data_IF_275682369336
#
_entry.id   IF_275682369336
#
_cell.length_a   1.000
_cell.length_b   1.000
_cell.length_c   1.000
_cell.angle_alpha   90.00
_cell.angle_beta   90.00
_cell.angle_gamma   90.00
#
_symmetry.space_group_name_H-M   'P 1'
#
loop_
_entity.id
_entity.type
_entity.pdbx_description
1 polymer ?
#
# COMPACT_ATOMS: atom_id res chain seq x y z
N UNK A 1 -4.48 -12.00 -7.30
CA UNK A 1 -3.19 -12.56 -7.55
C UNK A 1 -2.94 -14.09 -7.64
N UNK A 2 -3.04 -14.85 -8.86
CA UNK A 2 -2.79 -15.96 -9.01
C UNK A 2 -1.61 -16.07 -9.85
N UNK A 3 -0.71 -17.33 -9.75
CA UNK A 3 0.19 -17.70 -10.87
C UNK A 3 0.83 -16.72 -11.56
N UNK A 4 0.19 -16.39 -12.83
CA UNK A 4 0.69 -15.99 -14.15
C UNK A 4 0.53 -14.90 -14.04
N UNK A 5 -0.96 -14.40 -13.28
CA UNK A 5 -1.40 -12.74 -13.36
C UNK A 5 0.11 -12.12 -11.90
N UNK A 6 0.57 -12.83 -11.15
CA UNK A 6 1.42 -12.41 -10.70
C UNK A 6 3.34 -12.62 -10.93
N UNK A 7 3.68 -13.59 -11.72
CA UNK A 7 4.68 -13.60 -12.26
C UNK A 7 5.05 -12.35 -13.27
N UNK A 8 3.99 -12.35 -14.61
CA UNK A 8 3.97 -11.00 -15.11
C UNK A 8 4.04 -9.77 -14.23
N UNK A 9 4.00 -9.53 -13.19
CA UNK A 9 4.41 -8.64 -12.52
C UNK A 9 5.77 -8.18 -11.96
N UNK A 10 6.16 -9.31 -11.24
CA UNK A 10 7.52 -9.98 -10.68
C UNK A 10 8.28 -9.77 -12.08
N UNK A 11 8.34 -10.44 -12.71
CA UNK A 11 9.17 -10.70 -14.32
C UNK A 11 9.22 -8.72 -14.70
N UNK A 12 7.94 -8.31 -14.96
CA UNK A 12 8.30 -6.80 -15.44
C UNK A 12 9.09 -5.87 -14.27
N UNK A 13 9.10 -5.99 -13.14
CA UNK A 13 9.69 -5.58 -11.80
C UNK A 13 11.16 -5.61 -12.28
N UNK A 14 11.44 -7.13 -12.25
CA UNK A 14 13.26 -7.63 -12.45
C UNK A 14 13.97 -7.44 -13.61
N UNK A 15 12.66 -7.16 -14.51
CA UNK A 15 13.31 -6.75 -16.31
C UNK A 15 13.62 -5.28 -16.11
N UNK A 16 12.67 -4.17 -15.12
CA UNK A 16 12.79 -3.17 -15.11
C UNK A 16 14.49 -2.60 -13.73
N UNK A 17 14.86 -3.64 -13.14
CA UNK A 17 15.79 -3.46 -12.45
C UNK A 17 17.12 -3.75 -13.25
N UNK A 18 16.92 -4.52 -13.92
CA UNK A 18 17.77 -4.94 -15.12
C UNK A 18 18.64 -3.85 -15.70
N UNK A 19 17.14 -3.46 -16.03
CA UNK A 19 17.47 -2.52 -17.00
C UNK A 19 18.41 -1.12 -16.56
N UNK A 20 17.62 -0.56 -15.01
CA UNK A 20 18.73 0.16 -14.23
C UNK A 20 20.35 -0.27 -13.75
N UNK A 21 20.12 -1.23 -13.56
CA UNK A 21 22.15 -2.21 -13.78
C UNK A 21 22.19 -2.04 -15.05
N UNK A 22 21.64 -1.84 -16.05
CA UNK A 22 22.42 -1.61 -17.66
C UNK A 22 22.49 -0.01 -17.86
N UNK A 23 22.29 0.35 -16.82
CA UNK A 23 22.13 2.40 -17.67
C UNK A 23 20.99 3.05 -17.96
N UNK A 24 19.90 1.76 -18.29
CA UNK A 24 18.44 2.15 -18.96
C UNK A 24 17.43 2.37 -17.73
N UNK A 25 17.29 3.84 -17.13
CA UNK A 25 16.15 4.37 -16.34
C UNK A 25 15.03 4.16 -16.30
N UNK A 26 14.50 2.67 -16.81
CA UNK A 26 13.31 1.89 -16.78
C UNK A 26 12.71 2.47 -15.31
N UNK A 27 11.27 2.98 -15.42
CA UNK A 27 10.77 3.57 -14.20
C UNK A 27 9.15 2.22 -13.80
N UNK A 28 9.06 2.20 -12.88
CA UNK A 28 7.83 1.34 -12.72
C UNK A 28 6.63 1.88 -11.54
N UNK A 29 5.43 1.84 -12.25
CA UNK A 29 4.21 2.07 -11.68
C UNK A 29 3.29 1.06 -11.72
N UNK A 30 3.20 0.95 -10.48
CA UNK A 30 1.91 -0.26 -10.06
C UNK A 30 0.41 0.49 -10.23
N UNK A 31 -0.65 0.05 -10.68
CA UNK A 31 -1.68 -0.12 -10.62
C UNK A 31 -2.72 -1.07 -9.60
N UNK A 32 -2.74 -0.37 -8.57
CA UNK A 32 -3.26 -1.44 -7.50
C UNK A 32 -4.54 -2.01 -7.34
N UNK A 33 -5.27 -2.54 -8.01
CA UNK A 33 -6.79 -3.05 -7.66
C UNK A 33 -6.97 -4.39 -7.56
N UNK A 34 -6.61 -4.89 -6.16
CA UNK A 34 -6.60 -6.16 -6.37
C UNK A 34 -7.17 -6.36 -4.69
N UNK A 35 -7.92 -7.95 -4.63
CA UNK A 35 -7.96 -8.38 -3.18
C UNK A 35 -6.79 -9.20 -2.36
N UNK A 36 -5.77 -9.18 -3.12
CA UNK A 36 -4.65 -9.88 -2.85
C UNK A 36 -4.52 -11.08 -3.41
N UNK A 37 -3.91 -12.53 -2.74
CA UNK A 37 -3.78 -13.57 -3.41
C UNK A 37 -5.44 -14.18 -3.96
N UNK A 38 -5.22 -14.90 -5.14
CA UNK A 38 -6.55 -15.74 -5.60
C UNK A 38 -7.13 -17.07 -5.07
N UNK A 39 -7.52 -16.87 -3.94
CA UNK A 39 -7.79 -18.45 -3.04
C UNK A 39 -7.94 -19.51 -4.34
N UNK A 40 -8.35 -19.71 -5.26
CA UNK A 40 -8.41 -20.97 -6.26
C UNK A 40 -7.20 -21.05 -6.68
N UNK A 41 -6.00 -20.35 -6.84
CA UNK A 41 -4.47 -20.66 -6.80
C UNK A 41 -3.10 -20.53 -5.61
N UNK A 42 -3.88 -20.44 -4.29
CA UNK A 42 -3.37 -20.11 -3.32
C UNK A 42 -1.87 -19.48 -3.26
N UNK A 43 -1.41 -20.98 -3.17
CA UNK A 43 0.31 -20.79 -2.48
C UNK A 43 1.12 -20.54 -4.18
N UNK A 44 0.18 -20.52 -5.29
CA UNK A 44 0.91 -20.03 -6.59
C UNK A 44 0.73 -18.43 -6.25
N UNK A 45 -0.27 -18.16 -6.23
CA UNK A 45 -0.59 -16.53 -5.94
C UNK A 45 0.49 -16.24 -4.60
N UNK A 46 0.67 -16.74 -3.93
CA UNK A 46 1.51 -16.03 -2.58
C UNK A 46 2.69 -16.27 -3.21
N UNK A 47 3.50 -17.21 -3.42
CA UNK A 47 4.90 -17.35 -4.19
C UNK A 47 5.28 -15.88 -4.87
N UNK A 48 4.50 -15.79 -6.03
CA UNK A 48 4.33 -14.90 -7.17
C UNK A 48 4.28 -13.79 -6.48
N UNK A 49 3.33 -13.46 -4.95
CA UNK A 49 3.59 -11.85 -4.32
C UNK A 49 4.61 -11.77 -3.69
N UNK A 50 5.58 -13.01 -3.26
CA UNK A 50 6.71 -12.82 -2.52
C UNK A 50 7.55 -12.36 -3.73
N UNK A 51 7.67 -13.00 -4.82
CA UNK A 51 8.51 -12.04 -5.79
C UNK A 51 8.52 -11.10 -6.28
N UNK A 52 7.27 -10.67 -6.41
CA UNK A 52 6.89 -8.86 -6.64
C UNK A 52 7.41 -8.16 -5.26
N UNK A 53 7.67 -8.49 -3.95
CA UNK A 53 8.31 -7.98 -3.00
C UNK A 53 9.75 -7.76 -3.35
N UNK A 54 10.22 -9.29 -4.17
CA UNK A 54 11.27 -9.11 -3.92
C UNK A 54 12.25 -8.19 -4.72
N UNK A 55 11.23 -7.83 -5.65
CA UNK A 55 11.33 -7.22 -7.15
C UNK A 55 11.10 -5.84 -6.67
N UNK A 56 10.62 -5.26 -6.23
CA UNK A 56 9.91 -4.49 -5.79
C UNK A 56 11.37 -3.15 -4.90
N UNK A 57 11.78 -4.46 -3.80
CA UNK A 57 12.88 -4.14 -3.34
C UNK A 57 14.34 -4.01 -3.79
N UNK A 58 14.50 -5.12 -4.72
CA UNK A 58 15.35 -4.58 -5.85
C UNK A 58 15.00 -3.37 -6.55
N UNK A 59 14.25 -3.00 -7.19
CA UNK A 59 14.22 -2.34 -8.03
C UNK A 59 14.78 -0.36 -7.46
N UNK A 60 13.82 -0.25 -6.70
CA UNK A 60 13.72 0.46 -5.66
C UNK A 60 15.15 1.16 -5.38
N UNK A 61 16.04 0.22 -5.44
CA UNK A 61 18.01 1.17 -4.94
C UNK A 61 18.02 2.07 -6.22
N UNK A 62 17.35 1.89 -7.41
CA UNK A 62 18.02 2.44 -8.54
C UNK A 62 17.21 3.95 -8.87
N UNK A 63 15.01 3.09 -8.80
CA UNK A 63 14.29 4.55 -9.43
C UNK A 63 13.66 4.11 -8.24
N UNK A 64 12.95 5.24 -8.26
CA UNK A 64 11.47 5.10 -7.10
C UNK A 64 10.21 4.11 -7.90
N UNK A 65 9.73 3.40 -7.00
CA UNK A 65 8.49 1.93 -7.34
C UNK A 65 7.24 2.87 -7.26
N UNK A 66 6.77 3.37 -7.80
CA UNK A 66 5.11 4.27 -7.66
C UNK A 66 3.80 3.27 -7.75
N UNK A 67 3.14 3.18 -6.46
CA UNK A 67 1.71 2.24 -6.22
C UNK A 67 0.71 3.78 -6.66
N UNK A 68 -0.14 3.25 -7.01
CA UNK A 68 -1.60 3.90 -7.52
C UNK A 68 -2.54 3.26 -7.28
N UNK A 69 -3.36 3.24 -6.61
CA UNK A 69 -5.00 2.63 -5.52
C UNK A 69 -6.10 4.01 -5.68
N UNK A 70 -6.75 3.42 -6.33
CA UNK A 70 -7.51 4.67 -7.02
C UNK A 70 -9.19 4.13 -6.88
N UNK A 71 -9.35 3.07 -7.34
CA UNK A 71 -10.68 2.19 -7.09
C UNK A 71 -11.17 1.66 -6.03
N UNK A 72 -12.53 0.75 -6.39
CA UNK A 72 -13.30 1.01 -5.15
C UNK A 72 -13.31 -0.52 -4.88
N UNK A 73 -12.48 -1.31 -5.16
CA UNK A 73 -11.68 -2.68 -5.17
C UNK A 73 -10.53 -2.62 -3.98
N UNK A 74 -9.99 -1.11 -4.25
CA UNK A 74 -8.51 -0.66 -2.92
C UNK A 74 -7.32 -2.23 -3.57
N UNK A 75 -6.49 -2.02 -2.40
CA UNK A 75 -5.34 -2.74 -2.54
C UNK A 75 -5.35 -3.77 -0.98
N UNK A 76 -5.83 -5.21 -1.16
CA UNK A 76 -5.78 -6.18 -0.27
C UNK A 76 -4.78 -6.99 0.07
N UNK A 77 -4.64 -7.78 1.14
CA UNK A 77 -3.72 -9.06 1.39
C UNK A 77 -2.50 -8.71 0.82
N UNK A 78 -1.67 -10.08 0.53
CA UNK A 78 -0.12 -9.12 0.46
C UNK A 78 -0.34 -8.17 -0.72
N UNK A 79 -0.30 -8.07 -1.70
CA UNK A 79 -0.36 -6.62 -2.93
C UNK A 79 -0.22 -5.54 -1.71
N UNK A 80 -1.33 -5.53 -0.24
CA UNK A 80 -1.49 -3.92 0.48
C UNK A 80 -0.03 -3.76 0.83
N UNK A 81 1.06 -5.44 1.23
CA UNK A 81 2.39 -4.73 1.72
C UNK A 81 3.10 -5.04 0.38
N UNK A 82 2.91 -5.05 -0.58
CA UNK A 82 3.55 -4.49 -1.86
C UNK A 82 3.53 -3.43 -1.64
N UNK A 83 2.46 -2.79 -1.79
CA UNK A 83 2.13 -1.04 -2.10
C UNK A 83 2.65 -0.60 -0.95
N UNK A 84 2.96 -1.18 0.51
CA UNK A 84 4.03 -0.61 1.89
C UNK A 84 5.24 -0.12 1.09
N UNK A 85 5.40 -1.66 0.29
CA UNK A 85 6.95 -0.80 0.27
C UNK A 85 7.28 -0.36 -0.98
N UNK A 86 6.54 -0.17 -1.95
CA UNK A 86 6.68 0.87 -3.02
C UNK A 86 7.24 2.54 -2.44
N UNK A 87 8.34 3.08 -2.82
CA UNK A 87 8.60 4.46 -2.65
C UNK A 87 7.64 5.59 -2.46
N UNK A 88 7.24 5.78 -3.30
CA UNK A 88 5.61 6.56 -3.03
C UNK A 88 4.25 5.71 -3.64
N UNK A 89 3.18 6.09 -2.62
CA UNK A 89 1.86 5.59 -2.54
C UNK A 89 0.86 6.99 -3.22
N UNK A 90 -0.08 7.05 -4.35
CA UNK A 90 -0.83 7.95 -4.46
C UNK A 90 -2.11 7.23 -4.32
N UNK A 91 -3.05 7.84 -3.60
CA UNK A 91 -4.18 7.29 -3.58
C UNK A 91 -5.00 8.22 -3.95
N UNK A 92 -6.82 7.79 -4.36
CA UNK A 92 -8.00 8.33 -4.25
C UNK A 92 -8.77 8.30 -3.11
N UNK A 93 -9.93 9.47 -2.43
CA UNK A 93 -10.97 9.49 -1.74
C UNK A 93 -11.21 8.25 -1.73
N UNK A 94 -12.34 7.27 -2.52
CA UNK A 94 -12.20 6.10 -3.11
C UNK A 94 -11.48 4.94 -2.88
N UNK A 95 -10.31 4.89 -2.97
CA UNK A 95 -9.60 3.74 -2.49
C UNK A 95 -9.64 3.44 -1.15
N UNK A 96 -9.41 2.14 -0.17
CA UNK A 96 -9.09 1.47 0.05
C UNK A 96 -7.74 0.82 0.87
N UNK A 97 -7.05 0.77 1.46
CA UNK A 97 -5.43 -0.15 1.80
C UNK A 97 -5.79 -0.91 3.40
N UNK A 98 -5.59 -1.87 3.13
CA UNK A 98 -5.38 -2.93 4.21
C UNK A 98 -5.15 -4.20 4.13
N UNK A 99 -4.91 -5.05 5.18
CA UNK A 99 -3.97 -6.40 4.94
C UNK A 99 -4.97 -7.39 4.90
N UNK A 100 -6.49 -7.22 5.31
CA UNK A 100 -7.44 -8.37 5.88
C UNK A 100 -8.81 -7.74 5.08
N UNK A 101 -9.29 -7.91 4.36
CA UNK A 101 -11.13 -7.45 3.43
C UNK A 101 -12.00 -7.51 4.82
N UNK A 102 -12.75 -6.47 4.78
CA UNK A 102 -13.97 -6.14 5.82
C UNK A 102 -14.65 -7.71 6.04
N UNK A 103 -14.42 -8.69 5.08
CA UNK A 103 -15.37 -10.07 5.26
C UNK A 103 -14.72 -10.90 6.41
N UNK A 104 -13.46 -10.74 5.86
CA UNK A 104 -12.28 -11.76 6.56
C UNK A 104 -12.26 -11.51 7.71
N UNK A 105 -12.18 -10.29 8.31
CA UNK A 105 -12.14 -10.15 9.33
C UNK A 105 -13.16 -10.08 10.16
N UNK A 106 -14.48 -9.54 9.70
CA UNK A 106 -15.42 -9.78 10.51
C UNK A 106 -15.99 -11.84 10.53
N UNK A 107 -15.42 -12.35 9.91
CA UNK A 107 -15.41 -14.19 10.35
C UNK A 107 -14.97 -14.54 11.23
N UNK A 108 -13.53 -13.82 11.45
CA UNK A 108 -12.62 -14.57 11.99
C UNK A 108 -12.51 -13.73 13.38
N UNK A 109 -12.79 -12.22 13.64
CA UNK A 109 -13.56 -11.65 14.60
C UNK A 109 -14.10 -11.29 15.50
N UNK A 110 -15.47 -11.57 14.51
CA UNK A 110 -16.81 -11.32 14.95
C UNK A 110 -17.08 -9.93 14.14
N UNK A 111 -18.63 -10.17 14.62
CA UNK A 111 -19.45 -8.63 14.01
C UNK A 111 -19.20 -7.21 14.73
N UNK A 112 -19.10 -7.47 15.94
CA UNK A 112 -18.77 -6.65 17.01
C UNK A 112 -17.78 -6.13 17.05
N UNK A 113 -16.45 -6.91 16.16
CA UNK A 113 -15.22 -5.98 15.93
C UNK A 113 -15.05 -5.64 14.53
N UNK A 114 -15.60 -6.31 13.57
CA UNK A 114 -15.49 -5.20 12.67
C UNK A 114 -16.93 -5.51 11.58
N UNK A 115 -17.74 -4.96 11.22
CA UNK A 115 -18.75 -4.57 10.54
C UNK A 115 -18.89 -4.42 9.19
N UNK A 116 -18.67 -5.53 7.99
CA UNK A 116 -18.37 -5.68 7.06
C UNK A 116 -19.28 -5.16 5.67
N UNK A 117 -20.27 -4.74 6.03
CA UNK A 117 -21.87 -3.66 5.73
C UNK A 117 -21.16 -2.45 6.01
N UNK A 118 -20.94 -1.85 7.21
CA UNK A 118 -20.47 -0.79 7.42
C UNK A 118 -19.57 0.29 7.09
N UNK A 119 -20.06 0.74 6.08
CA UNK A 119 -18.91 1.32 4.77
C UNK A 119 -18.15 2.44 5.34
N UNK A 120 -18.95 3.46 6.07
CA UNK A 120 -19.03 4.61 6.77
C UNK A 120 -17.35 4.33 7.89
N UNK A 121 -17.59 3.33 8.72
CA UNK A 121 -16.53 2.64 9.40
C UNK A 121 -15.69 1.63 8.51
N UNK A 122 -15.93 1.18 7.24
CA UNK A 122 -14.63 0.54 6.99
C UNK A 122 -13.38 1.74 6.01
N UNK A 123 -14.36 2.89 5.31
CA UNK A 123 -13.51 3.63 4.91
C UNK A 123 -12.50 4.68 5.89
N UNK A 124 -13.21 5.28 7.01
CA UNK A 124 -13.12 5.76 8.18
C UNK A 124 -11.58 4.53 8.64
N UNK A 125 -11.27 3.63 9.01
CA UNK A 125 -10.17 2.95 8.90
C UNK A 125 -9.48 2.74 8.14
N UNK A 126 -9.64 1.80 6.83
CA UNK A 126 -8.51 1.75 5.87
C UNK A 126 -8.89 2.95 4.35
N UNK A 127 -9.90 3.53 4.56
CA UNK A 127 -9.76 4.57 3.44
C UNK A 127 -8.41 5.38 2.81
N UNK A 128 -8.87 6.04 1.97
CA UNK A 128 -7.17 6.72 1.37
C UNK A 128 -7.03 8.61 2.45
N UNK A 129 -8.58 8.85 2.54
CA UNK A 129 -8.34 9.93 3.35
C UNK A 129 -7.71 9.72 5.09
N UNK A 130 -7.85 8.54 5.62
CA UNK A 130 -7.22 7.71 7.17
C UNK A 130 -5.67 7.78 6.56
N UNK A 131 -5.51 6.85 5.50
CA UNK A 131 -4.29 6.39 5.29
C UNK A 131 -2.83 7.77 5.00
N UNK A 132 -3.48 8.40 4.50
CA UNK A 132 -2.92 10.08 4.28
C UNK A 132 -2.94 10.86 5.07
N UNK A 133 -3.59 10.80 6.09
CA UNK A 133 -3.99 11.67 8.00
C UNK A 133 -2.65 10.87 8.72
N UNK A 134 -2.51 9.52 8.31
CA UNK A 134 -1.55 8.55 9.25
C UNK A 134 -0.66 8.05 8.66
N UNK A 135 0.31 9.17 7.45
CA UNK A 135 1.36 9.18 6.93
C UNK A 135 2.18 7.84 5.82
N UNK A 136 0.69 6.68 5.85
CA UNK A 136 0.75 5.65 5.29
C UNK A 136 0.68 5.42 4.13
N UNK A 137 0.48 6.84 2.65
CA UNK A 137 0.70 7.21 1.71
C UNK A 137 0.91 8.60 1.54
N UNK A 138 1.14 8.50 0.42
CA UNK A 138 1.95 10.27 0.17
C UNK A 138 1.83 11.12 -0.76
N UNK A 139 0.49 10.70 -1.52
CA UNK A 139 -0.36 11.35 -1.99
C UNK A 139 -1.76 11.38 -1.88
N UNK A 140 -2.85 12.10 -1.08
CA UNK A 140 -4.00 11.86 -1.67
C UNK A 140 -4.74 12.85 -2.63
N UNK A 141 -5.37 12.51 -3.48
CA UNK A 141 -5.80 13.38 -5.19
C UNK A 141 -6.84 12.56 -5.42
N UNK A 142 -7.80 13.75 -5.85
CA UNK A 142 -9.26 13.60 -6.34
C UNK A 142 -9.09 12.23 -7.55
N UNK A 143 -10.17 11.97 -7.58
CA UNK A 143 -10.64 10.91 -9.11
C UNK A 143 -10.58 12.07 -10.18
N UNK A 144 -9.41 11.87 -10.47
CA UNK A 144 -9.21 12.99 -11.81
C UNK A 144 -8.01 12.24 -12.11
N UNK A 145 -7.97 12.13 -13.42
CA UNK A 145 -6.90 11.08 -14.62
C UNK A 145 -5.45 12.49 -14.36
N UNK A 146 -5.56 13.78 -14.65
CA UNK A 146 -4.86 14.51 -14.42
C UNK A 146 -4.22 15.08 -13.08
N UNK A 147 -5.05 14.90 -12.00
CA UNK A 147 -4.29 14.59 -10.49
C UNK A 147 -3.58 13.45 -10.48
N UNK A 148 -4.03 12.55 -10.84
CA UNK A 148 -3.00 11.05 -10.53
C UNK A 148 -1.80 11.48 -11.48
N UNK A 149 -2.02 11.72 -12.45
CA UNK A 149 -0.94 11.94 -13.46
C UNK A 149 0.33 13.20 -12.79
N UNK A 150 -0.24 14.06 -12.51
CA UNK A 150 0.66 15.03 -11.88
C UNK A 150 1.18 14.54 -10.50
N UNK A 151 0.47 14.26 -9.74
CA UNK A 151 1.10 13.20 -8.31
C UNK A 151 2.14 12.13 -8.98
N UNK A 152 1.80 11.36 -10.06
CA UNK A 152 3.08 10.38 -10.18
C UNK A 152 3.76 11.27 -10.75
N UNK A 153 4.08 12.15 -11.83
CA UNK A 153 5.27 12.74 -12.26
C UNK A 153 5.94 13.38 -10.89
N UNK A 154 5.67 13.75 -9.99
CA UNK A 154 6.25 14.68 -9.04
C UNK A 154 6.92 13.76 -8.25
N UNK A 155 6.27 12.64 -7.82
CA UNK A 155 6.81 11.57 -7.10
C UNK A 155 8.18 10.93 -7.72
N UNK A 156 8.04 10.47 -8.90
CA UNK A 156 9.03 10.42 -10.22
C UNK A 156 10.28 11.66 -9.89
N UNK A 157 10.19 12.69 -10.24
CA UNK A 157 11.21 14.03 -10.21
C UNK A 157 11.64 14.07 -8.63
N UNK A 158 10.88 13.48 -7.88
CA UNK A 158 11.35 13.44 -6.28
C UNK A 158 13.11 12.50 -6.37
N UNK A 159 12.48 11.40 -7.50
CA UNK A 159 13.47 10.15 -7.27
C UNK A 159 13.43 9.14 -6.12
N UNK A 160 14.39 8.51 -5.62
CA UNK A 160 14.23 7.60 -4.44
C UNK A 160 13.98 8.19 -3.06
N UNK A 161 13.83 8.18 -2.50
CA UNK A 161 13.76 8.58 -1.30
C UNK A 161 14.99 8.14 -0.55
N UNK A 162 15.13 8.95 0.51
CA UNK A 162 16.24 9.43 1.36
C UNK A 162 15.99 8.31 2.19
N UNK A 163 14.89 8.15 2.84
CA UNK A 163 14.22 6.91 3.87
C UNK A 163 12.74 6.20 3.41
N UNK A 164 12.65 4.82 3.05
CA UNK A 164 11.61 4.30 2.72
C UNK A 164 11.01 3.79 3.93
N UNK A 165 9.28 4.28 3.97
CA UNK A 165 8.51 3.99 5.08
C UNK A 165 8.60 2.64 5.61
N UNK A 166 9.24 1.64 5.30
CA UNK A 166 9.54 0.19 5.44
C UNK A 166 10.81 0.43 6.43
N UNK A 167 11.69 1.66 6.45
CA UNK A 167 12.99 1.63 6.98
C UNK A 167 12.85 2.30 8.40
N UNK A 168 11.56 2.88 8.19
CA UNK A 168 11.08 3.85 9.65
C UNK A 168 10.56 2.74 11.07
N UNK A 169 11.11 1.35 10.98
CA UNK A 169 10.55 0.85 12.33
C UNK A 169 10.26 1.01 13.36
N UNK A 170 11.53 1.53 14.15
CA UNK A 170 11.95 2.59 14.90
C UNK A 170 10.79 3.39 15.69
N UNK A 171 10.17 4.22 14.42
CA UNK A 171 8.89 5.26 15.17
C UNK A 171 8.25 4.61 15.22
N UNK A 172 7.57 3.93 14.28
CA UNK A 172 6.20 2.62 14.41
C UNK A 172 6.31 1.74 15.77
N UNK A 173 7.20 1.41 16.23
CA UNK A 173 7.49 0.42 17.31
C UNK A 173 7.38 1.10 18.65
N UNK A 174 7.60 2.62 18.36
CA UNK A 174 7.16 3.31 19.35
C UNK A 174 6.36 4.37 19.42
N UNK A 175 5.76 4.54 18.92
CA UNK A 175 4.17 4.96 18.90
C UNK A 175 3.37 3.77 19.46
N UNK A 176 3.50 2.96 19.05
CA UNK A 176 2.65 1.27 19.14
C UNK A 176 2.84 0.80 19.81
N UNK A 177 3.91 0.78 21.09
CA UNK A 177 4.56 0.55 22.43
C UNK A 177 3.49 1.54 23.45
N UNK A 178 3.11 2.72 23.14
CA UNK A 178 2.65 3.47 23.84
C UNK A 178 1.25 4.00 23.82
N UNK A 179 0.31 2.84 22.73
CA UNK A 179 -0.84 2.95 22.60
C UNK A 179 -1.58 2.42 23.51
N UNK A 180 -2.59 2.36 24.13
CA UNK A 180 -3.06 1.59 25.25
C UNK A 180 -4.36 0.79 24.30
N UNK A 181 -3.44 -0.98 23.83
CA UNK A 181 -4.46 -1.51 23.56
C UNK A 181 -5.97 -2.24 23.76
N UNK A 182 -6.12 -1.72 25.54
CA UNK A 182 -7.61 -1.90 25.68
C UNK A 182 -8.53 -1.33 25.10
N UNK A 183 -8.43 -0.17 24.42
CA UNK A 183 -9.27 0.48 24.01
C UNK A 183 -9.59 0.29 22.48
N UNK A 184 -10.40 -0.06 21.61
CA UNK A 184 -10.62 -0.24 20.38
C UNK A 184 -9.93 1.44 19.70
N UNK A 185 -9.35 1.13 18.50
CA UNK A 185 -8.80 2.24 17.78
C UNK A 185 -9.91 3.07 17.31
N UNK A 186 -10.29 4.62 17.02
CA UNK A 186 -11.15 5.14 16.43
C UNK A 186 -10.59 5.39 15.55
N UNK A 187 -10.73 6.49 14.37
CA UNK A 187 -10.42 7.25 13.56
C UNK A 187 -9.44 8.81 14.18
N UNK A 188 -10.14 9.31 15.33
CA UNK A 188 -9.44 10.16 15.80
C UNK A 188 -8.31 9.56 16.84
N UNK A 189 -8.14 8.57 17.37
CA UNK A 189 -7.02 7.55 17.90
C UNK A 189 -5.79 7.61 17.15
N UNK A 190 -6.20 6.63 16.03
CA UNK A 190 -5.62 6.66 14.35
C UNK A 190 -4.82 8.05 14.51
N UNK A 191 -5.55 9.08 14.05
CA UNK A 191 -4.94 10.88 13.52
C UNK A 191 -3.79 11.12 14.61
N UNK A 192 -4.01 11.08 16.23
CA UNK A 192 -3.35 11.47 17.45
C UNK A 192 -2.12 10.65 17.17
N UNK A 193 -2.06 9.50 16.99
CA UNK A 193 -0.86 8.38 17.05
C UNK A 193 -0.06 8.46 16.23
N UNK A 194 -0.71 9.18 15.00
CA UNK A 194 0.40 9.14 13.73
C UNK A 194 0.75 10.76 13.27
N UNK A 195 0.10 11.23 14.33
CA UNK A 195 0.00 13.23 13.83
C UNK A 195 1.69 13.01 13.28
N UNK A 196 1.84 13.95 12.20
CA UNK A 196 3.13 14.06 11.93
C UNK A 196 3.61 15.11 13.45
N UNK A 197 4.66 15.08 14.58
CA UNK A 197 5.48 15.88 15.46
C UNK A 197 6.46 16.69 14.12
N UNK A 198 5.57 18.03 13.87
CA UNK A 198 6.06 19.52 13.84
C UNK A 198 7.77 19.01 13.82
N UNK A 199 8.26 18.36 13.17
CA UNK A 199 10.12 18.72 13.12
C UNK A 199 10.31 20.24 12.22
#
# INVERSE_FOLDING_TARGET
>A
MGEVSGAKMAAALELAAEDNRNGIPTQAVLCLETGGVRLQEANLGLAAIADIHAAIVDLRRYTPVLGIIAGTVGCFGGMSIAAALCSYLIVTREARLGLNGPQVIEQEAGIEEYDSRNRPFIWSMTGGEIRAASGLVDALVNDAVNAVKTAMNEAIAKGVPVQHRSDNYDDYLRRLSQFDTRQQADTAQIKQLFAREDK
#
